data_IF_862816106450
#
_entry.id   IF_862816106450
#
_cell.length_a   1.000
_cell.length_b   1.000
_cell.length_c   1.000
_cell.angle_alpha   90.00
_cell.angle_beta   90.00
_cell.angle_gamma   90.00
#
_symmetry.space_group_name_H-M   'P 1'
#
loop_
_entity.id
_entity.type
_entity.pdbx_description
1 polymer ?
#
# COMPACT_ATOMS: atom_id res chain seq x y z
N UNK A 1 12.76 -6.92 12.83
CA UNK A 1 11.35 -7.95 12.68
C UNK A 1 10.90 -8.22 13.82
N UNK A 2 10.07 -7.57 14.34
CA UNK A 2 9.41 -8.10 15.19
C UNK A 2 8.63 -9.39 14.65
N UNK A 3 9.11 -10.52 15.11
CA UNK A 3 8.21 -11.83 14.66
C UNK A 3 6.74 -11.63 14.74
N UNK A 4 6.11 -10.92 15.10
CA UNK A 4 3.94 -10.44 15.19
C UNK A 4 3.56 -10.42 14.07
N UNK A 5 4.55 -9.70 13.07
CA UNK A 5 3.35 -9.24 11.94
C UNK A 5 3.15 -10.67 11.13
N UNK A 6 4.28 -11.33 10.78
CA UNK A 6 4.44 -12.68 9.85
C UNK A 6 2.76 -13.93 10.02
N UNK A 7 2.69 -13.71 11.27
CA UNK A 7 1.78 -14.95 12.00
C UNK A 7 0.29 -14.18 12.06
N UNK A 8 0.02 -12.80 12.22
CA UNK A 8 -0.92 -12.16 12.24
C UNK A 8 -1.42 -11.35 10.90
N UNK A 9 -0.68 -11.35 10.13
CA UNK A 9 -1.54 -10.96 8.16
C UNK A 9 -1.67 -12.77 7.68
N UNK A 10 -1.19 -13.79 8.18
CA UNK A 10 -1.21 -15.13 7.21
C UNK A 10 -2.31 -14.83 6.79
N UNK A 11 -2.56 -15.38 5.37
CA UNK A 11 -3.81 -15.97 4.82
C UNK A 11 -4.45 -17.55 5.22
N UNK A 12 -5.43 -17.44 6.09
CA UNK A 12 -6.68 -18.75 6.87
C UNK A 12 -7.67 -19.09 6.28
N UNK A 13 -7.79 -20.04 5.46
CA UNK A 13 -9.15 -20.98 5.18
C UNK A 13 -9.63 -21.73 5.92
N UNK A 14 -11.14 -21.68 6.11
CA UNK A 14 -12.10 -21.92 6.91
C UNK A 14 -13.02 -22.81 5.77
N UNK A 15 -12.17 -24.09 5.15
CA UNK A 15 -12.94 -25.01 4.34
C UNK A 15 -14.23 -25.44 4.70
N UNK A 16 -14.83 -25.33 6.01
CA UNK A 16 -16.16 -25.72 6.55
C UNK A 16 -17.10 -24.51 6.11
N UNK A 17 -16.47 -23.35 6.10
CA UNK A 17 -17.63 -22.22 5.91
C UNK A 17 -17.25 -21.59 4.46
N UNK A 18 -16.75 -22.50 3.83
CA UNK A 18 -15.76 -21.46 2.49
C UNK A 18 -15.36 -20.04 2.87
N UNK A 19 -14.61 -19.51 4.13
CA UNK A 19 -14.63 -18.33 3.82
C UNK A 19 -12.83 -18.40 3.98
N UNK A 20 -12.29 -17.41 3.55
CA UNK A 20 -11.19 -16.60 3.73
C UNK A 20 -10.87 -15.38 5.05
N UNK A 21 -9.85 -15.59 5.38
CA UNK A 21 -9.82 -14.57 6.76
C UNK A 21 -8.33 -14.22 6.44
N UNK A 22 -8.22 -12.61 6.99
CA UNK A 22 -6.67 -12.28 7.28
C UNK A 22 -6.73 -12.32 8.81
N UNK A 23 -5.50 -12.94 9.17
CA UNK A 23 -5.00 -12.69 10.40
C UNK A 23 -5.61 -13.70 11.37
N UNK A 24 -5.17 -13.68 13.08
CA UNK A 24 -5.83 -14.86 13.92
C UNK A 24 -7.22 -14.46 14.12
N UNK A 25 -7.71 -15.66 14.88
CA UNK A 25 -8.84 -16.04 15.17
C UNK A 25 -10.26 -14.28 16.19
N UNK A 26 -9.26 -13.61 16.09
CA UNK A 26 -9.56 -11.90 17.13
C UNK A 26 -9.17 -10.97 15.95
N UNK A 27 -8.52 -11.30 14.87
CA UNK A 27 -8.40 -9.85 13.87
C UNK A 27 -8.90 -10.61 12.71
N UNK A 28 -9.76 -10.82 12.88
CA UNK A 28 -10.07 -11.71 11.30
C UNK A 28 -10.75 -10.60 10.52
N UNK A 29 -9.90 -10.15 9.23
CA UNK A 29 -10.85 -9.67 8.14
C UNK A 29 -11.21 -10.84 7.19
N UNK A 30 -12.70 -10.62 6.86
CA UNK A 30 -13.00 -11.61 5.84
C UNK A 30 -12.43 -11.49 4.28
N UNK A 31 -11.77 -11.96 3.76
CA UNK A 31 -11.08 -11.83 2.21
C UNK A 31 -12.00 -12.26 1.06
N UNK A 32 -12.08 -11.94 0.29
CA UNK A 32 -13.01 -11.95 -0.94
C UNK A 32 -11.55 -12.00 -1.70
N UNK A 33 -11.86 -13.15 -2.90
CA UNK A 33 -11.22 -13.57 -3.96
C UNK A 33 -11.58 -12.89 -5.15
N UNK A 34 -11.12 -11.77 -5.66
CA UNK A 34 -11.50 -10.87 -7.33
C UNK A 34 -10.47 -11.52 -8.45
N UNK A 35 -10.79 -11.53 -9.21
CA UNK A 35 -10.29 -11.56 -10.42
C UNK A 35 -9.79 -9.95 -10.74
N UNK A 36 -7.85 -9.84 -11.41
CA UNK A 36 -8.06 -8.57 -11.09
C UNK A 36 -8.74 -8.31 -12.17
N UNK A 37 -9.26 -8.69 -13.82
CA UNK A 37 -9.66 -8.12 -14.64
C UNK A 37 -11.40 -7.41 -13.98
N UNK A 38 -11.75 -8.09 -13.56
CA UNK A 38 -12.81 -7.34 -12.66
C UNK A 38 -12.70 -5.86 -12.11
N UNK A 39 -11.40 -5.14 -11.43
CA UNK A 39 -11.16 -4.04 -11.36
C UNK A 39 -10.89 -3.47 -12.46
N UNK A 40 -10.13 -3.91 -13.53
CA UNK A 40 -9.48 -3.45 -14.70
C UNK A 40 -10.31 -3.03 -15.47
N UNK A 41 -11.85 -3.36 -15.39
CA UNK A 41 -12.55 -3.30 -16.23
C UNK A 41 -13.59 -2.16 -15.30
N UNK A 42 -13.57 -1.97 -14.22
CA UNK A 42 -14.15 -1.09 -13.34
C UNK A 42 -15.07 0.25 -13.90
N UNK A 43 -13.77 0.70 -14.68
CA UNK A 43 -14.25 2.19 -15.56
C UNK A 43 -14.62 2.22 -16.15
N UNK A 44 -15.40 0.87 -17.15
CA UNK A 44 -16.30 0.75 -18.15
C UNK A 44 -17.75 0.42 -17.83
N UNK A 45 -18.04 0.23 -16.58
CA UNK A 45 -19.24 0.38 -15.73
C UNK A 45 -19.55 1.25 -14.85
N UNK A 46 -17.98 2.16 -14.35
CA UNK A 46 -18.69 3.47 -13.25
C UNK A 46 -18.75 4.57 -13.98
N UNK A 47 -17.66 4.74 -15.68
CA UNK A 47 -17.87 6.04 -16.32
C UNK A 47 -17.02 7.02 -15.37
N UNK A 48 -16.68 8.19 -15.76
CA UNK A 48 -16.41 9.38 -15.54
C UNK A 48 -16.13 9.61 -13.74
N UNK A 49 -16.92 8.65 -12.61
CA UNK A 49 -16.39 8.72 -11.27
C UNK A 49 -15.76 7.39 -11.09
N UNK A 50 -15.48 6.49 -11.59
CA UNK A 50 -14.85 5.17 -11.55
C UNK A 50 -13.04 5.60 -10.50
N UNK A 51 -12.42 6.63 -10.90
CA UNK A 51 -11.28 7.27 -10.42
C UNK A 51 -11.39 7.47 -8.48
N UNK A 52 -12.30 8.08 -8.82
CA UNK A 52 -12.99 8.62 -7.23
C UNK A 52 -13.74 7.75 -6.38
N UNK A 53 -14.41 6.62 -7.02
CA UNK A 53 -14.90 5.55 -6.41
C UNK A 53 -13.26 4.48 -5.98
N UNK A 54 -12.86 4.42 -6.69
CA UNK A 54 -11.30 3.63 -6.65
C UNK A 54 -10.60 4.07 -5.50
N UNK A 55 -10.45 5.45 -5.62
CA UNK A 55 -10.23 5.94 -4.53
C UNK A 55 -10.79 5.91 -2.87
N UNK A 56 -12.02 5.92 -3.34
CA UNK A 56 -12.34 5.97 -1.73
C UNK A 56 -12.67 4.45 -1.05
N UNK A 57 -12.95 3.51 -2.13
CA UNK A 57 -12.61 2.17 -1.80
C UNK A 57 -11.28 1.67 -0.96
N UNK A 58 -10.61 2.02 -1.87
CA UNK A 58 -8.50 1.97 -1.08
C UNK A 58 -8.26 2.87 0.15
N UNK A 59 -8.66 4.29 0.13
CA UNK A 59 -8.94 4.87 1.20
C UNK A 59 -9.27 3.82 2.41
N UNK A 60 -10.80 3.72 2.41
CA UNK A 60 -11.65 2.74 2.85
C UNK A 60 -10.96 1.70 3.74
N UNK A 61 -10.21 0.68 2.68
CA UNK A 61 -9.38 -0.54 3.18
C UNK A 61 -8.03 -0.01 3.65
N UNK A 62 -7.26 0.90 3.29
CA UNK A 62 -6.39 1.13 4.43
C UNK A 62 -7.38 1.50 5.22
N UNK A 63 -8.03 1.86 5.83
CA UNK A 63 -7.67 2.70 7.01
C UNK A 63 -8.60 1.36 7.91
N UNK A 64 -9.42 0.66 7.34
CA UNK A 64 -9.63 -0.58 8.80
C UNK A 64 -8.33 -1.47 8.68
N UNK A 65 -7.68 -1.32 7.66
CA UNK A 65 -5.95 -2.27 7.42
C UNK A 65 -5.69 -1.94 9.21
N UNK A 66 -5.35 -0.76 9.10
CA UNK A 66 -5.03 0.10 10.21
C UNK A 66 -5.71 0.14 11.72
N UNK A 67 -6.56 0.13 11.34
CA UNK A 67 -7.73 0.08 12.78
C UNK A 67 -7.45 -1.69 13.20
N UNK A 68 -7.71 -2.54 12.29
CA UNK A 68 -7.15 -4.17 12.95
C UNK A 68 -6.07 -4.47 12.89
N UNK A 69 -5.03 -4.32 12.26
CA UNK A 69 -3.56 -4.91 12.54
C UNK A 69 -2.83 -3.94 13.13
N UNK A 70 -2.91 -2.54 13.05
CA UNK A 70 -1.58 -1.55 13.69
C UNK A 70 -2.55 -0.54 14.71
N UNK A 71 -3.76 -0.75 15.01
CA UNK A 71 -4.42 -0.10 16.18
C UNK A 71 -3.36 0.22 17.40
N UNK A 72 -3.13 -0.97 18.26
CA UNK A 72 -2.04 -0.78 19.22
C UNK A 72 -0.31 0.24 18.75
N UNK A 73 -0.25 0.80 18.02
CA UNK A 73 0.56 1.20 17.56
C UNK A 73 0.29 3.29 17.78
N UNK A 74 -1.19 3.44 18.16
CA UNK A 74 -1.42 4.58 17.56
C UNK A 74 -1.82 5.63 19.67
N UNK A 75 -0.58 5.33 20.16
CA UNK A 75 -0.72 5.57 21.33
C UNK A 75 0.65 6.36 21.36
N UNK A 76 1.33 6.82 20.24
CA UNK A 76 3.08 7.01 20.07
C UNK A 76 2.48 8.33 19.38
N UNK A 77 2.68 9.57 19.97
CA UNK A 77 2.52 10.97 18.72
C UNK A 77 3.83 11.49 18.75
N UNK A 78 4.70 10.54 18.25
CA UNK A 78 6.10 11.42 17.67
C UNK A 78 6.03 11.21 16.16
N UNK A 79 6.50 11.85 15.06
CA UNK A 79 6.53 11.53 14.22
C UNK A 79 8.08 10.56 13.82
N UNK A 80 8.47 10.28 14.42
CA UNK A 80 9.44 9.09 14.46
C UNK A 80 9.07 8.19 14.48
N UNK A 81 8.10 7.78 15.72
CA UNK A 81 7.32 6.36 15.17
C UNK A 81 5.65 6.57 14.11
N UNK A 82 5.44 7.41 14.14
CA UNK A 82 4.90 7.68 12.63
C UNK A 82 5.14 7.08 11.23
N UNK A 83 6.66 7.48 11.16
CA UNK A 83 7.17 6.85 10.06
C UNK A 83 7.80 5.20 10.28
N UNK A 84 8.00 4.96 11.02
CA UNK A 84 8.11 3.57 11.55
C UNK A 84 7.05 2.72 11.33
N UNK A 85 5.73 3.15 11.64
CA UNK A 85 4.78 2.63 11.68
C UNK A 85 4.22 2.29 10.24
N UNK A 86 4.55 2.99 9.19
CA UNK A 86 4.12 3.75 8.16
C UNK A 86 4.76 2.78 7.09
N UNK A 87 5.91 2.35 7.41
CA UNK A 87 7.29 1.74 6.89
C UNK A 87 6.58 0.13 7.44
N UNK A 88 6.12 0.13 8.69
CA UNK A 88 5.67 -1.32 9.07
C UNK A 88 4.55 -1.76 8.28
N UNK A 89 3.63 -0.81 8.15
CA UNK A 89 2.59 -1.10 7.13
C UNK A 89 2.78 -1.31 5.62
N UNK A 90 3.46 -0.44 5.46
CA UNK A 90 4.14 -0.88 3.56
C UNK A 90 4.68 -2.06 3.54
N UNK A 91 5.19 -2.87 4.71
CA UNK A 91 5.76 -3.97 4.86
C UNK A 91 4.87 -5.12 4.49
N UNK A 92 4.07 -4.66 5.55
CA UNK A 92 2.95 -5.51 5.81
C UNK A 92 2.11 -5.99 4.48
N UNK A 93 1.68 -4.87 3.76
CA UNK A 93 0.90 -4.85 2.29
C UNK A 93 1.91 -5.37 1.25
N UNK A 94 3.71 -5.29 1.43
CA UNK A 94 4.41 -6.35 0.66
C UNK A 94 3.57 -7.68 1.01
N UNK A 95 3.67 -8.46 2.32
CA UNK A 95 3.59 -9.71 3.00
C UNK A 95 2.12 -10.37 2.41
N UNK A 96 1.36 -9.12 1.58
CA UNK A 96 0.00 -9.50 1.27
C UNK A 96 -0.25 -9.67 -0.02
N UNK A 97 0.82 -9.34 -0.61
CA UNK A 97 1.12 -9.07 -2.64
C UNK A 97 0.86 -8.06 -3.15
N UNK A 98 0.86 -7.23 -2.62
CA UNK A 98 0.55 -5.59 -3.23
C UNK A 98 1.85 -5.29 -4.12
N UNK A 99 2.83 -6.05 -4.51
CA UNK A 99 3.98 -5.73 -4.83
C UNK A 99 5.14 -5.68 -3.68
N UNK A 100 6.41 -4.86 -3.98
CA UNK A 100 7.24 -4.75 -2.99
C UNK A 100 7.14 -2.79 -3.29
N UNK A 101 7.06 -2.56 -1.77
CA UNK A 101 6.47 -1.42 -1.16
C UNK A 101 7.77 -0.60 -0.25
N UNK A 102 8.20 0.67 -1.12
CA UNK A 102 9.86 1.41 -0.50
C UNK A 102 9.02 2.92 0.13
N UNK A 103 8.93 3.80 0.84
CA UNK A 103 8.94 4.78 1.06
C UNK A 103 10.32 5.86 1.35
N UNK A 104 10.15 6.80 0.61
CA UNK A 104 11.09 7.86 0.68
C UNK A 104 10.58 9.34 1.58
N UNK A 105 10.38 9.30 2.52
CA UNK A 105 10.35 11.22 3.32
C UNK A 105 10.98 11.77 2.65
N UNK A 106 10.21 12.93 2.86
CA UNK A 106 11.14 14.50 2.10
C UNK A 106 10.13 15.38 2.51
N UNK A 107 11.19 16.78 3.06
CA UNK A 107 10.94 17.76 3.83
C UNK A 107 9.23 17.95 3.72
N UNK A 108 8.65 18.26 2.33
CA UNK A 108 7.11 18.31 1.71
C UNK A 108 6.29 17.69 1.18
N UNK A 109 6.86 16.30 1.40
CA UNK A 109 6.30 14.96 0.35
C UNK A 109 6.82 13.41 1.18
N UNK A 110 5.81 12.60 1.02
CA UNK A 110 6.31 11.19 0.73
C UNK A 110 6.31 10.42 -0.06
N UNK A 111 7.73 10.15 -1.19
CA UNK A 111 7.15 9.26 -1.96
C UNK A 111 6.92 7.70 -1.71
N UNK A 112 6.23 7.04 -2.39
CA UNK A 112 5.86 5.77 -2.14
C UNK A 112 6.21 4.76 -3.28
N UNK A 113 7.12 4.19 -3.48
CA UNK A 113 7.23 3.25 -4.84
C UNK A 113 6.96 1.74 -4.57
N UNK A 114 6.00 1.60 -5.85
CA UNK A 114 5.49 -0.10 -5.52
C UNK A 114 6.31 -0.64 -6.84
N UNK A 115 7.07 -1.60 -6.40
CA UNK A 115 7.25 -2.85 -8.10
C UNK A 115 6.64 -3.97 -7.63
N UNK A 116 6.60 -4.38 -9.34
CA UNK A 116 6.00 -5.41 -9.67
C UNK A 116 4.49 -5.79 -9.21
N UNK A 117 3.78 -4.60 -8.82
CA UNK A 117 2.72 -4.11 -8.72
C UNK A 117 1.61 -5.13 -9.49
N UNK A 118 0.58 -5.23 -9.28
CA UNK A 118 -0.45 -6.09 -10.39
C UNK A 118 -0.54 -5.35 -11.85
N UNK A 119 -0.51 -4.50 -11.34
CA UNK A 119 -0.48 -3.46 -13.23
C UNK A 119 0.76 -4.00 -13.72
N UNK A 120 1.85 -3.99 -13.25
CA UNK A 120 2.94 -4.83 -13.93
C UNK A 120 2.67 -5.91 -15.06
N UNK A 121 1.87 -6.70 -14.35
CA UNK A 121 1.56 -7.85 -15.20
C UNK A 121 0.71 -7.58 -16.83
N UNK A 122 -0.29 -6.43 -16.44
CA UNK A 122 -1.31 -5.88 -17.66
C UNK A 122 -0.86 -4.90 -18.07
N UNK A 123 0.74 -4.04 -18.63
CA UNK A 123 1.06 -3.64 -19.18
C UNK A 123 0.31 -2.66 -20.87
N UNK A 124 -0.34 -3.96 -21.39
CA UNK A 124 -0.77 -3.72 -22.64
C UNK A 124 -1.97 -3.18 -22.18
N UNK A 125 -2.68 -3.44 -21.20
CA UNK A 125 -4.05 -3.00 -20.54
C UNK A 125 -3.70 -1.56 -19.91
N UNK A 126 -4.65 -0.64 -20.90
CA UNK A 126 -4.49 0.71 -19.78
C UNK A 126 -5.31 1.26 -19.10
N UNK A 127 -6.26 0.33 -18.86
CA UNK A 127 -7.58 0.08 -17.89
C UNK A 127 -6.58 -0.51 -16.58
N UNK A 128 -5.46 -1.37 -16.44
CA UNK A 128 -4.95 -1.81 -15.74
C UNK A 128 -4.68 -0.65 -14.76
N UNK A 129 -4.55 0.69 -14.79
CA UNK A 129 -4.45 1.68 -14.11
C UNK A 129 -4.89 2.01 -13.08
N UNK A 130 -6.55 1.20 -13.34
CA UNK A 130 -7.44 1.22 -12.08
C UNK A 130 -6.85 0.56 -10.54
N UNK A 131 -5.74 -0.09 -10.96
CA UNK A 131 -4.81 -1.04 -10.03
C UNK A 131 -3.88 -0.30 -9.15
N UNK A 132 -3.62 0.88 -9.74
CA UNK A 132 -2.54 1.59 -9.31
C UNK A 132 -3.19 2.50 -8.30
N UNK A 133 -4.49 2.70 -8.90
CA UNK A 133 -5.46 4.12 -7.96
C UNK A 133 -6.02 3.54 -7.11
N UNK A 134 -6.42 1.83 -6.78
CA UNK A 134 -7.03 1.62 -6.04
C UNK A 134 -5.66 1.47 -4.66
N UNK A 135 -4.63 1.18 -4.74
CA UNK A 135 -3.26 1.44 -4.29
C UNK A 135 -3.01 2.70 -3.85
N UNK A 136 -3.04 3.36 -4.50
CA UNK A 136 -2.76 5.17 -4.29
C UNK A 136 -4.03 5.45 -2.69
N UNK A 137 -5.02 4.98 -3.04
CA UNK A 137 -6.09 4.83 -2.42
C UNK A 137 -5.83 4.30 -1.02
N UNK A 138 -5.24 3.14 -0.72
CA UNK A 138 -4.99 2.51 0.27
C UNK A 138 -3.86 3.36 0.89
N UNK A 139 -2.87 3.66 0.28
CA UNK A 139 -1.99 4.68 1.11
C UNK A 139 -2.66 5.81 1.44
N UNK A 140 -2.99 6.16 0.99
CA UNK A 140 -3.75 7.68 1.62
C UNK A 140 -4.58 7.38 2.76
N UNK A 141 -5.45 6.09 2.43
CA UNK A 141 -6.04 5.97 3.74
C UNK A 141 -5.41 5.22 5.46
N UNK A 142 -4.26 5.35 4.91
CA UNK A 142 -3.36 4.65 5.89
C UNK A 142 -2.38 6.00 6.61
N UNK A 143 -2.39 6.66 5.36
CA UNK A 143 -1.64 7.55 5.87
C UNK A 143 -2.62 9.22 6.69
N UNK A 144 -3.69 9.14 6.10
CA UNK A 144 -4.84 9.62 7.18
C UNK A 144 -5.08 9.53 8.77
N UNK A 145 -4.78 7.97 8.42
CA UNK A 145 -4.83 7.45 10.00
C UNK A 145 -3.96 7.45 11.11
N UNK A 146 -2.58 8.11 10.44
CA UNK A 146 -1.33 8.29 10.65
C UNK A 146 -1.40 10.00 11.65
N UNK A 147 -2.55 10.44 10.83
CA UNK A 147 -2.70 11.94 10.46
C UNK A 147 -1.92 12.89 9.81
N UNK A 148 -1.43 12.15 8.82
CA UNK A 148 -0.72 12.83 7.67
C UNK A 148 -1.79 13.33 6.62
N UNK A 149 -2.07 14.84 6.73
CA UNK A 149 -2.78 15.22 5.98
C UNK A 149 -2.40 15.71 4.44
N UNK A 150 -2.55 15.17 3.33
CA UNK A 150 -1.40 14.64 2.23
C UNK A 150 -2.52 14.55 1.09
N UNK A 151 -2.18 15.05 -0.38
CA UNK A 151 -2.64 14.78 -1.61
C UNK A 151 -1.74 14.26 -2.20
N UNK A 152 -2.69 12.75 -2.53
CA UNK A 152 -1.68 11.74 -3.32
C UNK A 152 -1.93 11.87 -4.91
N UNK A 153 -0.96 12.06 -5.92
CA UNK A 153 -0.73 11.46 -6.64
C UNK A 153 -0.04 10.36 -7.79
N UNK A 154 -0.21 9.78 -8.92
CA UNK A 154 1.24 8.77 -8.94
C UNK A 154 1.80 9.79 -10.41
N UNK A 155 3.31 9.60 -9.90
CA UNK A 155 3.73 10.11 -10.53
C UNK A 155 4.84 9.34 -11.63
N UNK A 156 4.56 7.87 -11.28
CA UNK A 156 5.75 7.22 -12.64
C UNK A 156 4.76 6.06 -12.56
N UNK A 157 4.57 5.47 -13.77
CA UNK A 157 3.44 4.39 -14.06
C UNK A 157 4.02 3.44 -14.87
N UNK A 158 3.94 1.95 -14.49
CA UNK A 158 4.41 1.04 -15.47
C UNK A 158 3.83 0.84 -17.03
N UNK A 159 2.57 1.11 -16.76
CA UNK A 159 1.56 1.52 -18.16
C UNK A 159 2.45 2.26 -19.01
N UNK A 160 2.83 3.20 -18.36
CA UNK A 160 3.60 4.37 -19.24
C UNK A 160 5.44 4.28 -19.73
N UNK A 161 5.74 2.81 -19.43
CA UNK A 161 6.92 2.39 -19.43
C UNK A 161 8.03 2.72 -18.26
N UNK A 162 7.77 3.08 -17.38
CA UNK A 162 8.09 3.05 -16.21
C UNK A 162 8.65 1.78 -15.43
N UNK A 163 9.94 1.84 -14.96
CA UNK A 163 10.06 0.20 -14.21
C UNK A 163 9.21 0.39 -12.87
N UNK A 164 8.59 1.05 -12.53
CA UNK A 164 7.12 1.05 -11.20
C UNK A 164 6.00 1.57 -10.94
N UNK A 165 5.49 1.66 -9.99
CA UNK A 165 4.70 3.14 -9.91
C UNK A 165 5.18 3.88 -8.82
N UNK A 166 5.02 4.91 -8.88
CA UNK A 166 5.70 5.62 -7.74
C UNK A 166 4.20 6.91 -7.53
N UNK A 167 4.33 6.89 -6.18
CA UNK A 167 3.38 7.67 -5.57
C UNK A 167 3.88 8.95 -5.04
N UNK A 168 3.28 10.42 -5.46
CA UNK A 168 3.73 11.40 -3.91
C UNK A 168 2.57 12.10 -3.26
N UNK A 169 2.85 11.80 -2.29
CA UNK A 169 1.95 12.50 -0.94
C UNK A 169 2.09 13.63 -0.65
N UNK A 170 2.28 14.76 -1.36
CA UNK A 170 1.98 16.35 -0.78
C UNK A 170 1.81 16.42 0.50
N UNK A 171 2.17 16.82 1.66
CA UNK A 171 1.60 17.82 2.53
C UNK A 171 1.31 18.56 2.65
N UNK A 172 -0.15 18.77 3.22
CA UNK A 172 -0.93 20.20 3.37
C UNK A 172 -0.62 20.79 4.44
N UNK A 173 -0.23 20.24 5.58
CA UNK A 173 0.16 20.87 6.79
C UNK A 173 1.46 20.64 7.18
N UNK A 174 2.60 21.28 8.00
CA UNK A 174 3.65 20.20 8.23
C UNK A 174 4.51 20.46 7.32
N UNK A 175 5.72 19.93 8.17
CA UNK A 175 6.86 19.12 7.36
C UNK A 175 7.27 17.95 8.21
N UNK A 176 8.17 17.30 7.45
CA UNK A 176 8.80 16.28 8.21
C UNK A 176 10.17 16.81 8.39
N UNK A 177 10.55 16.39 10.09
CA UNK A 177 11.49 17.28 10.57
C UNK A 177 13.12 16.35 9.68
N UNK A 178 13.96 17.62 9.92
CA UNK A 178 15.02 17.01 9.04
C UNK A 178 15.98 16.21 9.29
N UNK A 179 15.98 15.65 10.79
CA UNK A 179 16.34 14.32 11.23
C UNK A 179 15.54 13.09 10.62
N UNK A 180 14.45 13.61 9.50
CA UNK A 180 13.53 12.00 9.23
C UNK A 180 13.57 12.10 7.88
N UNK A 181 14.32 12.89 7.15
CA UNK A 181 14.14 12.94 5.91
C UNK A 181 15.72 11.97 5.50
N UNK A 182 15.09 11.48 4.32
CA UNK A 182 15.60 10.25 3.71
C UNK A 182 16.42 10.43 2.49
N UNK A 183 17.75 10.07 1.95
CA UNK A 183 18.02 10.32 0.53
C UNK A 183 17.58 9.19 -0.36
N UNK A 184 16.85 9.35 -1.19
CA UNK A 184 16.11 8.25 -2.59
C UNK A 184 17.58 7.24 -3.12
N UNK A 185 16.59 5.84 -2.24
CA UNK A 185 17.54 5.06 -2.84
C UNK A 185 17.50 4.78 -4.47
N UNK A 186 18.75 4.31 -4.78
CA UNK A 186 18.44 3.55 -6.21
C UNK A 186 17.84 2.59 -6.55
N UNK A 187 17.09 2.51 -7.89
CA UNK A 187 16.98 1.68 -8.51
C UNK A 187 17.13 -0.25 -8.29
N UNK A 188 18.53 0.16 -8.15
CA UNK A 188 19.44 -1.05 -8.28
C UNK A 188 19.52 -1.66 -6.45
N UNK A 189 19.70 -0.68 -5.38
CA UNK A 189 20.06 -1.10 -4.62
C UNK A 189 18.27 -1.58 -4.29
N UNK A 190 17.18 -1.41 -4.85
CA UNK A 190 16.13 -1.56 -4.35
C UNK A 190 15.77 -3.31 -5.35
N UNK A 191 16.41 -3.23 -6.17
CA UNK A 191 16.25 -4.60 -6.69
C UNK A 191 17.04 -5.93 -5.71
N UNK A 192 18.36 -5.35 -5.32
CA UNK A 192 19.26 -5.88 -4.47
C UNK A 192 18.25 -7.02 -2.98
N UNK A 193 17.31 -5.53 -2.85
CA UNK A 193 16.30 -5.92 -1.39
C UNK A 193 15.50 -6.96 -1.73
N UNK A 194 14.85 -6.51 -3.06
CA UNK A 194 14.03 -7.41 -3.51
C UNK A 194 13.94 -8.70 -3.50
N UNK A 195 15.36 -8.43 -4.35
CA UNK A 195 16.52 -10.14 -4.31
C UNK A 195 16.26 -11.07 -3.67
N UNK A 196 16.98 -10.32 -2.18
CA UNK A 196 17.15 -11.00 -1.08
C UNK A 196 15.72 -11.09 -0.07
N UNK A 197 14.69 -10.47 -0.56
CA UNK A 197 13.45 -11.18 0.26
C UNK A 197 12.72 -12.30 -0.32
N UNK A 198 12.78 -12.44 -2.18
CA UNK A 198 12.25 -13.82 -2.51
C UNK A 198 13.06 -14.87 -1.96
N UNK A 199 14.64 -14.27 -1.39
CA UNK A 199 15.40 -16.38 -0.83
C UNK A 199 14.72 -16.60 0.42
N UNK A 200 13.63 -15.74 1.30
CA UNK A 200 13.54 -16.41 2.31
C UNK A 200 11.90 -16.31 2.57
N UNK A 201 11.33 -16.99 0.91
CA UNK A 201 10.44 -17.31 1.08
C UNK A 201 10.67 -18.90 0.62
#
# INVERSE_FOLDING_TARGET
MPKRFKDDLAINIDEKKGHLYLGGADKQIRLFMIRPIDIIEFSEFAGQNASDILIWIGKTLGKEIMQKFFFDYFFLETTPVLKDIFISVLEGLTFMGFGYLDATFKKDHILVSNYNSLADAERDNYMAKNLCIINQGILHGVLDVLGFKAEGEEVECPLLGHDRCKFKFSLLEGEIPDELIDEEKSPEEIKEIMDSLVKLY
#
